data_IF_013306354821
#
_entry.id   IF_013306354821
#
_cell.length_a   1.000
_cell.length_b   1.000
_cell.length_c   1.000
_cell.angle_alpha   90.00
_cell.angle_beta   90.00
_cell.angle_gamma   90.00
#
_symmetry.space_group_name_H-M   'P 1'
#
loop_
_entity.id
_entity.type
_entity.pdbx_description
1 polymer ?
#
# COMPACT_ATOMS: atom_id res chain seq x y z
N UNK A 1 -3.81 1.81 -27.99
CA UNK A 1 -4.69 2.38 -27.47
C UNK A 1 -4.29 3.81 -26.71
N UNK A 2 -5.21 4.33 -26.27
CA UNK A 2 -4.30 5.63 -25.24
C UNK A 2 -3.92 5.00 -24.10
N UNK A 3 -4.72 4.44 -23.30
CA UNK A 3 -4.92 3.72 -22.13
C UNK A 3 -3.06 3.06 -22.02
N UNK A 4 -2.67 2.29 -23.33
CA UNK A 4 -1.24 1.35 -23.26
C UNK A 4 -0.07 2.50 -23.92
N UNK A 5 -0.44 3.63 -24.49
CA UNK A 5 0.42 4.33 -24.56
C UNK A 5 0.47 5.53 -23.37
N UNK A 6 -0.33 5.02 -22.59
CA UNK A 6 -0.22 5.79 -20.88
C UNK A 6 0.74 5.06 -19.84
N UNK A 7 0.28 3.74 -20.10
CA UNK A 7 1.39 2.88 -19.38
C UNK A 7 2.79 2.72 -19.80
N UNK A 8 2.85 3.07 -20.65
CA UNK A 8 4.23 2.89 -21.44
C UNK A 8 4.78 4.14 -21.10
N UNK A 9 4.16 5.35 -21.68
CA UNK A 9 4.73 6.20 -21.58
C UNK A 9 5.33 7.06 -20.67
N UNK A 10 4.27 7.22 -19.41
CA UNK A 10 3.36 7.67 -18.57
C UNK A 10 4.33 7.08 -16.91
N UNK A 11 3.93 5.45 -17.08
CA UNK A 11 4.39 4.67 -15.73
C UNK A 11 5.36 3.45 -16.52
N UNK A 12 5.80 3.46 -17.70
CA UNK A 12 7.31 3.31 -18.52
C UNK A 12 7.24 1.20 -18.01
N UNK A 13 6.00 1.16 -17.59
CA UNK A 13 4.90 -0.24 -17.65
C UNK A 13 5.72 -1.25 -18.67
N UNK A 14 5.88 -2.32 -18.98
CA UNK A 14 6.30 -3.10 -20.26
C UNK A 14 5.09 -4.16 -19.40
N UNK A 15 5.09 -4.94 -20.92
CA UNK A 15 3.66 -6.16 -20.77
C UNK A 15 5.24 -6.74 -20.09
N UNK A 16 4.72 -7.99 -19.17
CA UNK A 16 5.29 -9.08 -19.02
C UNK A 16 6.21 -10.04 -19.33
N UNK A 17 7.50 -9.90 -20.05
CA UNK A 17 7.88 -11.00 -21.01
C UNK A 17 8.10 -12.02 -20.15
N UNK A 18 8.07 -12.00 -18.88
CA UNK A 18 9.15 -13.70 -17.77
C UNK A 18 7.64 -14.47 -17.49
N UNK A 19 8.05 -15.73 -18.43
CA UNK A 19 7.06 -16.84 -17.60
C UNK A 19 7.10 -16.52 -15.83
N UNK A 20 6.27 -16.05 -15.61
CA UNK A 20 6.54 -15.41 -13.97
C UNK A 20 5.15 -16.87 -13.81
N UNK A 21 5.47 -17.44 -12.36
CA UNK A 21 4.78 -18.78 -12.08
C UNK A 21 3.43 -18.33 -12.09
N UNK A 22 2.59 -18.61 -12.09
CA UNK A 22 1.18 -18.54 -11.74
C UNK A 22 1.39 -18.38 -10.58
N UNK A 23 0.83 -18.94 -9.88
CA UNK A 23 0.89 -18.85 -8.02
C UNK A 23 1.52 -17.45 -7.58
N UNK A 24 2.59 -17.06 -8.26
CA UNK A 24 3.65 -16.44 -7.81
C UNK A 24 2.54 -15.02 -8.37
N UNK A 25 1.89 -14.82 -9.86
CA UNK A 25 0.94 -13.79 -10.45
C UNK A 25 -0.36 -13.66 -9.18
N UNK A 26 -0.66 -14.65 -9.07
CA UNK A 26 -1.70 -14.54 -7.96
C UNK A 26 -1.24 -13.89 -6.68
N UNK A 27 -0.34 -14.16 -6.19
CA UNK A 27 0.20 -13.54 -4.96
C UNK A 27 0.44 -12.05 -5.05
N UNK A 28 0.97 -11.82 -5.98
CA UNK A 28 1.29 -9.70 -6.81
C UNK A 28 -0.42 -9.86 -7.14
N UNK A 29 -1.30 -10.06 -7.51
CA UNK A 29 -2.54 -9.70 -7.95
C UNK A 29 -3.40 -9.29 -6.48
N UNK A 30 -3.18 -10.23 -5.73
CA UNK A 30 -3.97 -9.98 -4.18
C UNK A 30 -2.91 -8.98 -3.21
N UNK A 31 -1.72 -8.80 -3.73
CA UNK A 31 -1.13 -8.21 -3.13
C UNK A 31 -1.46 -6.22 -3.82
N UNK A 32 -0.90 -6.07 -4.74
CA UNK A 32 -1.85 -4.77 -5.24
C UNK A 32 -3.37 -4.65 -5.32
N UNK A 33 -3.83 -5.48 -5.37
CA UNK A 33 -5.48 -5.44 -4.91
C UNK A 33 -5.94 -5.15 -3.46
N UNK A 34 -5.07 -5.26 -2.46
CA UNK A 34 -5.13 -4.53 -1.41
C UNK A 34 -4.55 -3.53 -0.88
N UNK A 35 -3.84 -2.73 -1.45
CA UNK A 35 -3.44 -1.47 -1.74
C UNK A 35 -4.51 -0.94 -2.33
N UNK A 36 -5.04 -1.32 -3.29
CA UNK A 36 -6.11 -0.78 -4.27
C UNK A 36 -7.73 -0.94 -3.02
N UNK A 37 -7.96 -1.92 -2.56
CA UNK A 37 -9.51 -1.65 -1.48
C UNK A 37 -8.92 -1.10 -0.34
N UNK A 38 -8.04 -0.76 0.04
CA UNK A 38 -7.85 -0.49 1.45
C UNK A 38 -7.88 1.35 1.22
N UNK A 39 -7.38 1.08 0.03
CA UNK A 39 -7.14 3.27 -0.47
C UNK A 39 -9.02 3.29 -1.10
N UNK A 40 -9.63 2.36 -1.59
CA UNK A 40 -10.75 3.07 -1.86
C UNK A 40 -12.08 2.58 -0.58
N UNK A 41 -11.65 1.94 0.42
CA UNK A 41 -12.27 2.15 1.52
C UNK A 41 -12.12 3.24 2.10
N UNK A 42 -10.82 3.41 2.29
CA UNK A 42 -10.48 4.75 3.42
C UNK A 42 -10.81 5.98 2.61
N UNK A 43 -10.37 5.96 1.16
CA UNK A 43 -10.17 7.37 0.51
C UNK A 43 -10.98 6.97 -0.82
N UNK A 44 -12.34 6.61 -1.27
CA UNK A 44 -12.93 6.57 -2.23
C UNK A 44 -12.85 7.18 -3.86
N UNK A 45 -11.95 6.79 -4.80
CA UNK A 45 -12.28 7.88 -5.81
C UNK A 45 -10.28 8.00 -5.59
N UNK A 46 -9.69 7.63 -4.55
CA UNK A 46 -8.47 8.01 -4.96
C UNK A 46 -7.02 7.15 -5.73
N UNK A 47 -7.57 6.04 -6.23
CA UNK A 47 -6.90 5.01 -6.61
C UNK A 47 -7.29 5.28 -8.21
N UNK A 48 -5.97 5.71 -9.09
CA UNK A 48 -6.05 5.92 -10.09
C UNK A 48 -6.03 4.89 -10.90
N UNK A 49 -5.02 4.28 -10.66
CA UNK A 49 -4.24 2.65 -11.47
C UNK A 49 -4.10 1.66 -10.78
N UNK A 50 -3.98 0.36 -10.90
CA UNK A 50 -3.64 -0.51 -9.71
C UNK A 50 -3.15 -1.50 -11.08
N UNK A 51 -1.62 -2.20 -11.22
CA UNK A 51 -1.13 -3.40 -12.12
C UNK A 51 -0.09 -4.25 -11.27
N UNK A 52 -0.61 -5.47 -12.08
CA UNK A 52 0.55 -6.39 -12.21
C UNK A 52 1.58 -6.53 -13.26
N UNK A 53 1.18 -5.39 -14.18
CA UNK A 53 2.61 -5.59 -14.78
C UNK A 53 3.88 -4.75 -14.39
N UNK A 54 5.12 -5.55 -14.54
CA UNK A 54 6.26 -5.18 -14.28
C UNK A 54 6.88 -4.22 -14.85
N UNK A 55 8.21 -3.73 -13.77
CA UNK A 55 8.52 -2.30 -14.56
C UNK A 55 10.53 -2.64 -13.94
N UNK A 56 11.24 -2.80 -14.45
CA UNK A 56 12.66 -2.53 -14.59
C UNK A 56 13.19 -3.95 -13.70
N UNK A 57 12.18 -4.75 -13.33
CA UNK A 57 12.19 -6.08 -12.02
C UNK A 57 11.74 -5.97 -11.24
N UNK A 58 11.14 -4.66 -10.65
CA UNK A 58 9.31 -4.93 -9.95
C UNK A 58 8.83 -5.10 -10.89
N UNK A 59 7.91 -5.99 -10.25
CA UNK A 59 6.30 -6.48 -10.55
C UNK A 59 5.41 -6.23 -9.72
N UNK A 60 4.54 -5.78 -10.88
CA UNK A 60 3.06 -4.35 -9.82
C UNK A 60 3.50 -3.69 -9.43
N UNK A 61 2.08 -2.66 -8.80
CA UNK A 61 2.37 -1.76 -8.72
C UNK A 61 0.67 -0.68 -8.68
N UNK A 62 0.73 0.76 -8.21
CA UNK A 62 -0.19 1.07 -7.46
C UNK A 62 0.04 2.79 -8.07
N UNK A 63 -0.57 3.43 -8.22
CA UNK A 63 -0.71 5.04 -8.14
C UNK A 63 -1.81 5.41 -7.99
N UNK A 64 -1.65 6.49 -6.99
CA UNK A 64 -2.85 7.63 -6.86
C UNK A 64 -3.41 8.46 -7.52
N UNK A 65 -4.77 8.59 -8.35
CA UNK A 65 -5.50 9.41 -9.09
C UNK A 65 -5.09 10.88 -9.01
N UNK A 66 -4.91 10.99 -7.63
CA UNK A 66 -5.00 12.80 -7.08
C UNK A 66 -3.55 12.47 -6.16
N UNK A 67 -2.74 13.24 -6.31
CA UNK A 67 -2.11 13.54 -5.40
C UNK A 67 -2.13 14.20 -4.38
N UNK A 68 -3.11 13.44 -3.27
CA UNK A 68 -3.37 14.29 -1.86
C UNK A 68 -2.28 13.99 -0.91
N UNK A 69 -1.88 15.02 -0.87
CA UNK A 69 -0.83 15.43 -0.12
C UNK A 69 -1.68 14.72 1.47
N UNK A 70 -1.08 14.03 2.36
CA UNK A 70 -1.79 14.32 4.01
C UNK A 70 -2.06 15.55 4.35
N UNK A 71 -3.17 16.23 4.94
CA UNK A 71 -3.00 17.30 5.51
C UNK A 71 -3.29 17.49 7.35
N UNK A 72 -3.65 16.47 7.59
CA UNK A 72 -3.46 16.13 9.00
C UNK A 72 -3.40 14.89 9.06
N UNK A 73 -3.12 14.42 10.62
CA UNK A 73 -2.42 13.40 11.36
C UNK A 73 -3.21 11.83 10.57
N UNK A 74 -4.41 12.00 10.75
CA UNK A 74 -5.30 10.80 10.01
C UNK A 74 -5.19 10.67 8.72
N UNK A 75 -5.48 11.10 7.91
CA UNK A 75 -4.90 11.05 6.79
C UNK A 75 -3.27 10.45 6.50
N UNK A 76 -2.49 11.09 7.03
CA UNK A 76 -0.95 10.02 6.86
C UNK A 76 -1.34 8.86 7.68
N UNK A 77 -1.60 8.86 8.27
CA UNK A 77 -1.77 7.00 9.31
C UNK A 77 -2.57 6.41 8.49
N UNK A 78 -3.49 6.88 7.44
CA UNK A 78 -4.42 6.10 6.32
C UNK A 78 -3.83 5.86 5.23
N UNK A 79 -2.48 6.73 4.86
CA UNK A 79 -1.50 6.33 3.79
C UNK A 79 -0.44 5.60 4.14
N UNK A 80 -0.03 5.53 5.26
CA UNK A 80 0.65 4.10 6.32
C UNK A 80 -0.43 2.56 5.74
N UNK A 81 -1.29 2.80 6.69
CA UNK A 81 -2.45 1.90 6.12
C UNK A 81 -2.16 1.20 4.97
N UNK A 82 -2.46 1.89 4.12
CA UNK A 82 -2.62 1.60 2.64
C UNK A 82 -1.58 0.87 2.27
N UNK A 83 -0.26 1.75 2.81
CA UNK A 83 1.08 0.77 2.14
C UNK A 83 1.04 -0.26 2.89
N UNK A 84 0.83 -0.40 4.24
CA UNK A 84 0.99 -2.37 4.36
C UNK A 84 -0.33 -2.87 4.39
N UNK A 85 -0.96 -2.07 3.47
CA UNK A 85 -2.22 -3.14 2.58
C UNK A 85 -1.84 -5.02 1.96
N UNK A 86 -0.51 -4.32 1.45
CA UNK A 86 -0.09 -5.50 0.28
C UNK A 86 0.21 -6.91 0.97
N UNK A 87 0.75 -6.56 2.75
CA UNK A 87 1.17 -7.78 3.25
C UNK A 87 0.41 -8.43 3.92
N UNK A 88 -0.98 -7.22 4.58
CA UNK A 88 -1.67 -7.93 5.14
C UNK A 88 -2.91 -8.86 4.47
N UNK A 89 -3.10 -8.49 2.88
CA UNK A 89 -3.57 -9.45 2.04
C UNK A 89 -2.95 -10.63 2.01
N UNK A 90 -1.98 -10.39 1.47
CA UNK A 90 -1.32 -11.71 1.57
C UNK A 90 -1.17 -12.53 2.29
N UNK A 91 -0.95 -11.74 3.62
CA UNK A 91 -1.58 -12.78 5.32
C UNK A 91 -2.88 -13.24 5.28
N UNK A 92 -3.66 -12.47 4.68
CA UNK A 92 -5.26 -13.15 4.96
C UNK A 92 -5.48 -14.16 3.73
N UNK A 93 -5.52 -14.12 2.60
CA UNK A 93 -5.27 -14.97 1.74
C UNK A 93 -4.72 -16.03 1.93
N UNK A 94 -3.69 -16.36 1.43
CA UNK A 94 -2.19 -17.62 1.68
C UNK A 94 -2.35 -18.10 3.29
N UNK A 95 -1.93 -16.87 4.16
CA UNK A 95 -1.69 -17.39 5.75
C UNK A 95 -0.12 -17.45 5.66
N UNK A 96 0.54 -16.72 4.35
CA UNK A 96 2.04 -16.59 4.96
C UNK A 96 2.83 -15.55 4.59
N UNK A 97 3.70 -14.72 5.68
CA UNK A 97 4.01 -13.51 5.41
C UNK A 97 5.73 -13.67 4.00
N UNK A 98 4.44 -12.73 2.90
CA UNK A 98 5.74 -12.76 1.73
C UNK A 98 7.16 -11.57 1.85
N UNK A 99 8.03 -12.10 1.06
CA UNK A 99 9.14 -11.19 0.98
C UNK A 99 9.03 -10.05 -0.11
N UNK A 100 7.71 -10.30 -1.15
CA UNK A 100 7.18 -9.13 -1.95
C UNK A 100 6.97 -7.70 -1.22
N UNK A 101 6.47 -7.80 0.19
CA UNK A 101 6.27 -6.18 1.04
C UNK A 101 6.99 -6.07 1.69
N UNK A 102 8.51 -6.40 1.35
CA UNK A 102 9.45 -5.52 1.61
C UNK A 102 9.90 -4.18 1.55
N UNK A 103 9.77 -3.64 0.13
CA UNK A 103 9.76 -2.13 -0.50
C UNK A 103 8.81 -1.23 0.82
N UNK A 104 7.47 -1.96 1.06
CA UNK A 104 6.27 -1.44 1.99
C UNK A 104 6.23 -1.18 3.01
N UNK A 105 7.35 -2.60 3.31
CA UNK A 105 8.11 -2.34 4.77
C UNK A 105 8.41 -1.57 5.58
N UNK A 106 9.52 -0.74 4.46
CA UNK A 106 10.66 0.11 4.65
C UNK A 106 10.13 1.64 4.22
N UNK A 107 9.23 1.75 3.22
CA UNK A 107 8.29 2.66 2.86
C UNK A 107 7.40 3.13 4.57
N UNK A 108 6.71 2.05 4.83
CA UNK A 108 5.98 2.44 6.07
C UNK A 108 6.67 2.94 7.31
N UNK A 109 8.17 2.43 7.10
CA UNK A 109 8.89 2.44 8.48
C UNK A 109 9.32 4.15 8.10
N UNK A 110 9.64 4.65 6.77
CA UNK A 110 9.92 5.90 6.70
C UNK A 110 9.03 6.90 6.95
N UNK A 111 8.08 6.44 6.71
CA UNK A 111 6.63 7.32 6.63
C UNK A 111 6.42 7.21 8.69
N UNK A 112 6.93 6.95 9.32
CA UNK A 112 6.33 7.06 10.79
C UNK A 112 7.77 7.74 11.30
N UNK A 113 9.04 7.49 11.10
CA UNK A 113 10.02 8.70 10.95
C UNK A 113 9.18 10.39 10.43
N UNK A 114 8.66 10.48 9.68
CA UNK A 114 7.97 11.62 9.30
C UNK A 114 6.96 11.92 10.34
N UNK A 115 6.46 10.66 10.92
CA UNK A 115 4.80 11.02 11.80
C UNK A 115 5.29 11.17 13.53
N UNK A 116 6.83 10.68 13.57
CA UNK A 116 6.98 11.20 15.18
C UNK A 116 7.64 12.66 14.66
N UNK A 117 8.22 13.13 13.66
CA UNK A 117 9.03 14.26 13.49
C UNK A 117 7.93 15.29 13.11
N UNK A 118 6.71 14.99 12.64
CA UNK A 118 6.33 16.24 11.76
C UNK A 118 4.65 16.31 12.98
N UNK A 119 4.42 15.03 13.10
CA UNK A 119 2.93 15.14 14.01
C UNK A 119 3.06 15.03 15.79
N UNK A 120 4.61 14.46 15.96
CA UNK A 120 4.83 14.38 17.67
C UNK A 120 4.08 12.99 17.96
N UNK A 121 4.09 12.28 16.81
CA UNK A 121 3.63 11.42 17.33
C UNK A 121 4.11 9.94 18.36
N UNK A 122 4.94 10.40 19.09
CA UNK A 122 5.27 9.94 20.52
C UNK A 122 5.21 10.65 21.45
N UNK A 123 4.63 12.00 21.38
CA UNK A 123 4.66 13.05 21.87
C UNK A 123 5.59 14.04 21.79
N UNK A 124 5.43 15.38 22.47
CA UNK A 124 6.40 16.63 22.05
C UNK A 124 7.26 15.95 22.87
N UNK A 125 8.49 15.06 22.15
CA UNK A 125 10.10 14.88 21.85
C UNK A 125 10.63 15.83 21.00
N UNK A 126 10.98 17.03 22.05
CA UNK A 126 12.24 18.41 20.79
C UNK A 126 12.72 17.17 19.48
N UNK A 127 12.11 18.26 18.59
CA UNK A 127 13.15 17.78 16.92
C UNK A 127 14.44 18.88 17.38
N UNK A 128 14.91 18.24 17.56
CA UNK A 128 16.34 19.06 18.39
C UNK A 128 17.01 18.44 16.96
N UNK A 129 16.85 19.60 16.25
CA UNK A 129 17.95 20.03 14.86
C UNK A 129 19.29 20.48 15.12
N UNK A 130 20.07 19.88 15.36
CA UNK A 130 21.29 20.25 15.40
C UNK A 130 22.04 19.18 16.48
N UNK A 131 23.63 19.11 16.41
CA UNK A 131 24.37 17.72 16.60
C UNK A 131 24.09 16.96 18.07
N UNK A 132 22.77 17.25 18.76
CA UNK A 132 22.70 16.45 19.95
C UNK A 132 21.98 15.10 19.89
N UNK A 133 22.92 14.15 19.69
CA UNK A 133 22.92 12.91 20.23
C UNK A 133 21.72 12.33 20.95
N UNK A 134 20.70 12.04 20.44
CA UNK A 134 19.60 11.35 21.16
C UNK A 134 20.17 10.44 22.55
N UNK A 135 19.30 9.99 23.64
CA UNK A 135 20.53 9.05 24.53
C UNK A 135 19.81 7.95 24.13
N UNK A 136 20.40 7.03 24.14
CA UNK A 136 19.99 5.53 23.82
C UNK A 136 18.35 5.19 24.15
N UNK A 137 18.36 5.92 25.51
CA UNK A 137 17.09 5.45 26.12
C UNK A 137 15.77 5.84 25.36
N UNK A 138 16.15 6.93 24.93
CA UNK A 138 15.22 7.75 23.87
C UNK A 138 14.69 7.56 22.48
N UNK A 139 15.61 6.73 21.92
CA UNK A 139 16.09 6.30 20.79
C UNK A 139 15.16 4.87 21.00
N UNK A 140 15.60 4.28 21.98
CA UNK A 140 14.94 2.81 21.99
C UNK A 140 13.48 2.91 22.59
N UNK A 141 12.77 4.60 23.43
CA UNK A 141 11.73 4.58 23.77
C UNK A 141 10.43 5.15 21.99
N UNK A 142 11.44 5.48 21.29
CA UNK A 142 10.77 6.00 20.18
C UNK A 142 10.46 4.96 18.94
N UNK A 143 11.45 3.82 19.06
CA UNK A 143 10.93 2.62 18.11
C UNK A 143 9.88 1.84 18.89
N UNK A 144 9.85 1.78 20.03
CA UNK A 144 9.02 1.11 20.60
C UNK A 144 7.24 1.55 20.22
N UNK A 145 7.75 3.37 20.27
CA UNK A 145 6.10 3.81 19.82
C UNK A 145 5.99 3.52 18.27
N UNK A 146 6.63 3.69 17.54
CA UNK A 146 6.95 3.60 16.04
C UNK A 146 6.51 1.99 15.58
N UNK A 147 7.35 0.88 16.36
CA UNK A 147 6.58 -0.74 15.84
C UNK A 147 5.23 -0.45 16.71
N UNK A 148 4.85 -0.06 17.70
CA UNK A 148 3.19 -0.71 18.34
C UNK A 148 2.33 0.49 16.99
N UNK A 149 2.50 1.40 16.69
CA UNK A 149 1.86 2.42 15.73
C UNK A 149 2.28 1.63 13.98
N UNK A 150 3.11 0.93 13.77
CA UNK A 150 3.07 0.29 13.04
C UNK A 150 2.89 -1.07 12.80
N UNK A 151 1.93 -1.79 13.91
CA UNK A 151 1.49 -3.13 14.05
C UNK A 151 0.15 -2.98 14.62
N UNK A 152 -0.76 -1.49 15.09
CA UNK A 152 -1.79 -0.98 15.16
C UNK A 152 -2.32 -0.73 13.36
N UNK A 153 -1.78 0.05 12.82
CA UNK A 153 -1.92 0.34 11.11
C UNK A 153 -2.04 -1.03 10.59
N UNK A 154 -1.46 -1.81 10.81
CA UNK A 154 -1.40 -3.12 10.04
C UNK A 154 -2.50 -3.92 10.32
N UNK A 155 -2.48 -3.96 11.72
CA UNK A 155 -4.04 -4.54 11.81
C UNK A 155 -5.40 -4.18 11.42
N UNK A 156 -5.47 -2.87 10.84
CA UNK A 156 -6.47 -1.74 10.89
C UNK A 156 -6.73 -2.34 8.97
N UNK A 157 -5.63 -2.29 8.86
CA UNK A 157 -5.20 -2.78 6.95
C UNK A 157 -6.07 -4.01 7.21
N UNK A 158 -5.31 -5.10 7.64
CA UNK A 158 -5.87 -6.94 7.75
C UNK A 158 -7.35 -6.59 8.30
N UNK A 159 -7.93 -5.89 9.04
CA UNK A 159 -9.65 -5.45 9.41
C UNK A 159 -10.06 -5.31 8.40
N UNK A 160 -9.93 -4.06 7.84
CA UNK A 160 -10.43 -3.50 7.03
C UNK A 160 -10.89 -4.29 5.42
N UNK A 161 -9.70 -5.29 4.93
CA UNK A 161 -9.52 -6.34 3.94
C UNK A 161 -10.78 -7.81 4.31
N UNK A 162 -10.45 -7.86 5.34
CA UNK A 162 -11.49 -8.68 6.06
C UNK A 162 -12.47 -8.98 5.81
N UNK A 163 -13.24 -7.31 6.34
CA UNK A 163 -14.32 -7.06 5.71
C UNK A 163 -15.18 -7.05 4.66
N UNK A 164 -14.10 -6.48 3.36
CA UNK A 164 -13.77 -6.19 2.32
C UNK A 164 -13.85 -7.24 1.42
N UNK A 165 -13.68 -8.72 1.78
CA UNK A 165 -12.88 -9.76 1.33
C UNK A 165 -13.45 -10.12 0.01
N UNK A 166 -14.74 -9.92 -0.01
CA UNK A 166 -15.11 -9.97 -2.22
C UNK A 166 -14.87 -9.54 -2.70
N UNK A 167 -14.79 -8.21 -2.08
CA UNK A 167 -14.33 -6.69 -3.26
C UNK A 167 -12.79 -7.23 -3.24
N UNK A 168 -11.80 -7.28 -2.20
CA UNK A 168 -10.32 -7.92 -2.94
C UNK A 168 -10.09 -9.38 -3.54
N UNK A 169 -11.21 -9.87 -3.18
CA UNK A 169 -10.80 -11.17 -4.64
C UNK A 169 -11.46 -10.66 -6.03
N UNK A 170 -12.77 -9.89 -6.25
CA UNK A 170 -13.18 -9.43 -7.22
C UNK A 170 -12.19 -8.32 -8.16
N UNK A 171 -11.37 -7.27 -7.26
CA UNK A 171 -9.90 -6.72 -8.11
C UNK A 171 -8.74 -8.02 -7.54
N UNK A 172 -8.44 -8.81 -7.45
CA UNK A 172 -7.36 -9.45 -7.61
C UNK A 172 -7.90 -10.49 -8.78
N UNK A 173 -9.14 -11.23 -9.08
CA UNK A 173 -9.95 -11.67 -10.26
C UNK A 173 -9.51 -10.37 -11.85
N UNK A 174 -10.08 -9.53 -11.57
CA UNK A 174 -9.95 -8.03 -12.59
C UNK A 174 -8.49 -7.86 -12.74
N UNK A 175 -7.74 -7.80 -11.61
CA UNK A 175 -5.86 -7.55 -12.11
C UNK A 175 -5.29 -8.87 -13.08
N UNK A 176 -5.60 -10.46 -12.35
CA UNK A 176 -5.69 -11.19 -13.73
C UNK A 176 -6.25 -11.61 -14.90
N UNK A 177 -7.36 -10.89 -14.92
CA UNK A 177 -8.03 -10.97 -16.51
C UNK A 177 -7.16 -9.95 -17.10
N UNK A 178 -7.24 -8.72 -16.59
CA UNK A 178 -6.70 -7.19 -17.47
C UNK A 178 -5.60 -6.50 -16.91
N UNK A 179 -4.61 -7.29 -16.30
CA UNK A 179 -3.56 -6.56 -15.89
C UNK A 179 -3.22 -5.55 -14.89
N UNK A 180 -4.37 -4.45 -15.73
CA UNK A 180 -4.21 -3.04 -15.19
C UNK A 180 -6.19 -3.10 -15.46
N UNK A 181 -5.87 -2.33 -13.98
CA UNK A 181 -7.28 -1.56 -13.46
C UNK A 181 -7.55 -0.30 -13.54
N UNK A 182 -8.04 0.38 -13.91
CA UNK A 182 -8.56 1.86 -13.76
C UNK A 182 -9.38 2.31 -12.77
N UNK A 183 -9.33 3.15 -12.37
CA UNK A 183 -10.31 4.06 -11.12
C UNK A 183 -11.54 3.68 -11.42
N UNK A 184 -12.08 3.91 -12.97
CA UNK A 184 -13.73 3.53 -13.05
C UNK A 184 -14.25 2.05 -13.20
N UNK A 185 -12.90 1.23 -13.20
CA UNK A 185 -13.36 0.01 -13.29
C UNK A 185 -13.10 -0.71 -12.13
N UNK A 186 -12.20 -0.23 -11.08
CA UNK A 186 -12.44 -0.13 -9.40
C UNK A 186 -13.66 -0.12 -8.71
N UNK A 187 -14.23 1.20 -9.31
CA UNK A 187 -15.67 1.42 -9.06
C UNK A 187 -16.67 0.55 -9.50
N UNK A 188 -16.91 0.19 -10.64
CA UNK A 188 -17.88 -0.97 -11.22
C UNK A 188 -17.33 -2.13 -10.13
N UNK A 189 -16.48 -2.46 -9.98
CA UNK A 189 -16.27 -3.58 -8.82
C UNK A 189 -16.99 -3.52 -7.92
N UNK A 190 -16.51 -2.53 -7.00
CA UNK A 190 -17.04 -1.90 -5.97
C UNK A 190 -18.33 -2.19 -6.15
N UNK A 191 -19.08 -1.34 -6.86
CA UNK A 191 -20.86 -1.54 -7.13
C UNK A 191 -21.22 -3.15 -6.84
N UNK A 192 -20.49 -4.04 -7.62
CA UNK A 192 -20.98 -5.12 -7.75
C UNK A 192 -20.75 -6.12 -6.57
N UNK A 193 -19.77 -5.65 -5.57
CA UNK A 193 -19.34 -6.14 -4.09
C UNK A 193 -20.60 -6.00 -3.14
N UNK A 194 -21.66 -4.88 -2.93
CA UNK A 194 -22.81 -4.39 -2.53
C UNK A 194 -24.25 -5.25 -2.52
#
# INVERSE_FOLDING_TARGET
>A
DITEALLQVVYKLQKTDTETDSTELQKIAVHEAAHAVVGEVLHPGSIGIVTVRGNQGVIGGMANGCATYAQNEEEFLDEVTKTLAGRAGVSLIYGVMDIQASADIEQADKLMDIWQCHFAGGGFVGIESGDNRMSEQRLSYNEAIKSAKLEELYRRAYKILHNNKYFLLAVQHGLLEHETLLNSDLAKIRESCI
#
